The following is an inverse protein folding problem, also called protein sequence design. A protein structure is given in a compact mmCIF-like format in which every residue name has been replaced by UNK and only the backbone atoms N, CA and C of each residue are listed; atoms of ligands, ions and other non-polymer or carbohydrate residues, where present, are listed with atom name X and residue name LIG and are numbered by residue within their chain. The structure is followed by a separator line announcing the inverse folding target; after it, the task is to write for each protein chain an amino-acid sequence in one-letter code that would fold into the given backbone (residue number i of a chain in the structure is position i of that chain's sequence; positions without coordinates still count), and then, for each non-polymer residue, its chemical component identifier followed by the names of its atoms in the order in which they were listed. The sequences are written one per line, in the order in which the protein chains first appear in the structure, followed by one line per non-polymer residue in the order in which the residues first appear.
data_IF_043259507421
#
_entry.id   IF_043259507421
#
_cell.length_a   1.000
_cell.length_b   1.000
_cell.length_c   1.000
_cell.angle_alpha   90.00
_cell.angle_beta   90.00
_cell.angle_gamma   90.00
#
_symmetry.space_group_name_H-M   'P 1'
#
loop_
_entity.id
_entity.type
_entity.pdbx_description
1 polymer ?
#
# COMPACT_ATOMS: atom_id res chain seq x y z
N UNK A 1 3.07 -13.75 4.79
CA UNK A 1 2.25 -12.47 4.50
C UNK A 1 3.48 -11.59 4.03
N UNK A 2 2.99 -11.48 2.51
CA UNK A 2 3.89 -10.20 2.25
C UNK A 2 3.46 -8.92 2.77
N UNK A 3 4.07 -7.92 2.17
CA UNK A 3 4.06 -6.68 3.19
C UNK A 3 2.77 -5.58 2.40
N UNK A 4 2.43 -5.86 1.34
CA UNK A 4 1.36 -5.88 0.02
C UNK A 4 0.05 -6.33 0.66
N UNK A 5 0.21 -7.48 1.55
CA UNK A 5 -0.98 -8.25 2.03
C UNK A 5 -1.71 -7.66 3.06
N UNK A 6 -0.21 -7.26 3.85
CA UNK A 6 -0.22 -6.66 5.38
C UNK A 6 -1.11 -5.01 5.69
N UNK A 7 -0.81 -4.29 4.34
CA UNK A 7 -1.29 -2.85 3.97
C UNK A 7 -2.58 -3.14 2.89
N UNK A 8 -3.17 -4.29 2.45
CA UNK A 8 -4.08 -4.48 2.18
C UNK A 8 -5.60 -4.75 3.29
N UNK A 9 -4.78 -5.16 4.28
CA UNK A 9 -5.62 -6.46 5.23
C UNK A 9 -5.96 -4.59 6.26
N UNK A 10 -5.09 -4.01 6.20
CA UNK A 10 -5.27 -2.81 7.54
C UNK A 10 -5.99 -1.96 7.08
N UNK A 11 -5.78 -1.51 5.73
CA UNK A 11 -6.47 -0.81 4.97
C UNK A 11 -8.31 -1.27 4.53
N UNK A 12 -8.27 -2.26 4.36
CA UNK A 12 -9.59 -3.27 4.75
C UNK A 12 -10.36 -3.09 5.77
N UNK A 13 -9.75 -3.14 7.61
CA UNK A 13 -9.74 -3.06 8.58
C UNK A 13 -10.73 -1.65 8.75
N UNK A 14 -9.42 -0.17 8.48
CA UNK A 14 -10.44 0.85 8.21
C UNK A 14 -11.53 1.10 7.82
N UNK A 15 -11.78 0.52 6.64
CA UNK A 15 -12.79 0.57 5.63
C UNK A 15 -12.47 1.91 4.71
N UNK A 16 -11.53 1.95 4.76
CA UNK A 16 -10.84 2.71 3.29
C UNK A 16 -10.74 2.09 2.07
N UNK A 17 -11.30 2.99 0.90
CA UNK A 17 -10.46 2.73 -0.68
C UNK A 17 -9.18 2.54 -1.17
N UNK A 18 -8.88 2.23 -1.91
CA UNK A 18 -7.43 2.64 -2.24
C UNK A 18 -6.70 3.91 -2.55
N UNK A 19 -8.23 4.47 -3.13
CA UNK A 19 -8.05 6.15 -3.42
C UNK A 19 -7.75 6.70 -1.87
N UNK A 20 -8.55 6.35 -1.00
CA UNK A 20 -8.87 7.29 0.02
C UNK A 20 -7.35 6.63 1.50
N UNK A 21 -6.35 5.73 1.22
CA UNK A 21 -5.83 5.19 1.45
C UNK A 21 -4.33 6.19 0.75
N UNK A 22 -4.41 6.52 -0.41
CA UNK A 22 -3.60 6.99 -1.63
C UNK A 22 -3.35 8.40 -0.68
N UNK A 23 -4.66 9.18 -1.15
CA UNK A 23 -4.59 10.98 -0.72
C UNK A 23 -4.06 11.41 0.57
N UNK A 24 -4.62 9.99 1.61
CA UNK A 24 -3.98 10.28 3.65
C UNK A 24 -2.54 9.94 3.26
N UNK A 25 -1.74 9.49 2.12
CA UNK A 25 -0.17 8.64 2.52
C UNK A 25 0.31 9.77 1.94
N UNK A 26 -0.33 10.44 0.74
CA UNK A 26 -0.01 11.40 -0.53
C UNK A 26 0.90 10.34 -1.50
N UNK A 27 0.35 9.42 -1.28
CA UNK A 27 0.71 8.29 -2.85
C UNK A 27 -0.30 8.58 -4.11
N UNK A 28 0.06 7.89 -4.72
CA UNK A 28 -0.55 7.83 -6.04
C UNK A 28 -1.44 6.58 -5.77
N UNK A 29 -2.95 6.20 -5.97
CA UNK A 29 -3.74 5.49 -6.37
C UNK A 29 -3.08 3.73 -6.93
N UNK A 30 -2.33 4.12 -8.17
CA UNK A 30 -1.52 2.83 -8.87
C UNK A 30 -0.54 2.80 -7.73
N UNK A 31 0.39 3.46 -7.41
CA UNK A 31 1.12 2.82 -6.29
C UNK A 31 0.83 2.25 -5.09
N UNK A 32 -0.46 2.55 -4.83
CA UNK A 32 -1.11 1.70 -3.17
C UNK A 32 -1.60 0.24 -3.93
N UNK A 33 -2.04 0.30 -5.25
CA UNK A 33 -2.33 -0.74 -5.66
C UNK A 33 -0.96 -1.67 -6.02
N UNK A 34 0.12 -1.34 -6.76
CA UNK A 34 1.50 -1.89 -6.83
C UNK A 34 1.80 -2.53 -5.77
N UNK A 35 1.45 -1.62 -4.59
CA UNK A 35 2.14 -2.63 -2.86
C UNK A 35 1.46 -3.63 -2.64
N UNK A 36 0.35 -2.90 -2.71
CA UNK A 36 -1.06 -4.45 -2.21
C UNK A 36 -0.79 -5.65 -3.00
N UNK A 37 -0.53 -5.48 -3.96
CA UNK A 37 -0.30 -6.66 -5.44
C UNK A 37 1.30 -7.45 -4.84
N UNK A 38 2.22 -6.38 -4.23
CA UNK A 38 3.25 -6.95 -4.40
C UNK A 38 4.29 -6.88 -5.51
N UNK A 39 3.50 -6.13 -6.45
CA UNK A 39 4.42 -5.56 -7.78
C UNK A 39 5.55 -4.83 -7.76
N UNK A 40 5.16 -4.07 -6.60
CA UNK A 40 6.78 -3.26 -5.62
C UNK A 40 7.11 -3.56 -5.01
N UNK A 41 8.62 -4.23 -4.97
CA UNK A 41 9.16 -4.86 -3.99
C UNK A 41 10.07 -4.19 -3.51
N UNK A 42 9.40 -2.96 -2.26
CA UNK A 42 10.32 -2.04 -1.49
C UNK A 42 11.05 -3.00 -1.04
N UNK A 43 12.40 -2.99 -1.80
CA UNK A 43 14.16 -3.58 -1.12
C UNK A 43 13.63 -2.60 0.14
N UNK A 44 14.27 -2.94 1.25
CA UNK A 44 13.77 -1.85 2.67
C UNK A 44 15.58 -0.61 2.67
N UNK A 45 15.89 -1.72 1.52
CA UNK A 45 17.58 -0.31 0.82
C UNK A 45 16.59 1.00 0.14
N UNK A 46 15.01 1.02 0.15
CA UNK A 46 14.76 2.35 -0.35
C UNK A 46 14.31 3.64 0.58
N UNK A 47 13.86 2.43 1.90
CA UNK A 47 13.44 3.72 3.47
C UNK A 47 15.10 4.11 3.57
N UNK A 48 15.67 5.45 3.16
CA UNK A 48 15.93 6.37 4.15
C UNK A 48 15.22 7.24 4.82
#
# INVERSE_FOLDING_TARGET
MSIGQRIKKKRTELGLRGIELAEKSGLSPGFISQIERNLVNPSVSTLK
#
